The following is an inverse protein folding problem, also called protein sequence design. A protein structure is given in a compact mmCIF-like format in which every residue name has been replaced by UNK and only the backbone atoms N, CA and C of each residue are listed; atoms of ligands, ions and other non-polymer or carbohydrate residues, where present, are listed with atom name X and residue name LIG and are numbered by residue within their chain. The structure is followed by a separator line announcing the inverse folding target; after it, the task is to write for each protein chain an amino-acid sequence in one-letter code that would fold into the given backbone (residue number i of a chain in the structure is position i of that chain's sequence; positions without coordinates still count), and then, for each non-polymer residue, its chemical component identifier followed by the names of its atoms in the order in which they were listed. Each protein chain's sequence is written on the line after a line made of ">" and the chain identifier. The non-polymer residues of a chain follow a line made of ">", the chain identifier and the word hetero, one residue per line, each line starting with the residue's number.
data_IF_136439469645
#
_entry.id   IF_136439469645
#
_cell.length_a   1.000
_cell.length_b   1.000
_cell.length_c   1.000
_cell.angle_alpha   90.00
_cell.angle_beta   90.00
_cell.angle_gamma   90.00
#
_symmetry.space_group_name_H-M   'P 1'
#
loop_
_entity.id
_entity.type
_entity.pdbx_description
1 polymer ?
#
# COMPACT_ATOMS: atom_id res chain seq x y z
N UNK A 1 -20.99 2.08 -6.75
CA UNK A 1 -20.08 3.31 -5.61
C UNK A 1 -18.80 2.86 -5.49
N UNK A 2 -17.85 3.89 -5.80
CA UNK A 2 -16.39 3.57 -5.37
C UNK A 2 -16.28 3.03 -4.18
N UNK A 3 -15.19 2.39 -4.00
CA UNK A 3 -15.07 1.69 -2.49
C UNK A 3 -14.34 2.62 -1.67
N UNK A 4 -14.35 2.93 -0.35
CA UNK A 4 -13.25 3.08 0.45
C UNK A 4 -11.86 2.80 0.51
N UNK A 5 -11.10 3.18 0.51
CA UNK A 5 -9.89 2.11 0.21
C UNK A 5 -9.01 3.23 1.30
N UNK A 6 -8.26 2.90 1.53
CA UNK A 6 -7.05 3.23 2.94
C UNK A 6 -5.51 2.83 2.57
N UNK A 7 -4.77 3.00 2.54
CA UNK A 7 -3.11 2.55 2.48
C UNK A 7 -2.74 2.01 3.97
N UNK A 8 -2.21 0.61 3.54
CA UNK A 8 -1.37 0.14 4.66
C UNK A 8 -0.08 0.30 4.36
N UNK A 9 1.03 0.79 4.88
CA UNK A 9 2.16 0.98 4.22
C UNK A 9 2.91 -0.40 3.88
N UNK A 10 2.50 -1.47 4.39
CA UNK A 10 3.20 -2.84 3.34
C UNK A 10 2.63 -3.27 2.14
N UNK A 11 1.43 -3.15 2.01
CA UNK A 11 0.63 -3.50 0.85
C UNK A 11 -0.48 -2.84 -0.03
N UNK A 12 0.23 -1.46 0.30
CA UNK A 12 -1.17 -0.49 -0.65
C UNK A 12 -2.23 0.13 -0.32
N UNK A 13 -3.40 -0.52 -1.05
CA UNK A 13 -4.64 0.36 -1.08
C UNK A 13 -5.22 -1.31 -0.50
N UNK A 14 -5.96 -0.92 0.64
CA UNK A 14 -6.99 -1.93 1.25
C UNK A 14 -8.36 -1.70 1.49
N UNK A 15 -9.52 -2.10 1.12
CA UNK A 15 -10.56 -1.78 1.57
C UNK A 15 -10.55 -1.60 3.32
N UNK A 16 -11.47 -0.50 3.45
CA UNK A 16 -11.63 0.15 4.74
C UNK A 16 -11.94 -0.79 6.02
N UNK A 17 -13.18 -1.65 5.36
CA UNK A 17 -13.68 -2.88 5.87
C UNK A 17 -12.84 -3.74 6.53
N UNK A 18 -11.59 -3.64 5.55
CA UNK A 18 -10.21 -4.84 6.21
C UNK A 18 -9.62 -4.83 7.14
N UNK A 19 -9.66 -2.95 7.67
CA UNK A 19 -9.14 -2.28 8.38
C UNK A 19 -10.00 -2.34 9.90
N UNK A 20 -11.06 -1.82 10.05
CA UNK A 20 -11.74 -1.26 10.80
C UNK A 20 -13.12 -2.15 10.71
N UNK A 21 -13.80 -3.17 11.47
CA UNK A 21 -15.04 -3.80 11.62
C UNK A 21 -16.31 -2.78 11.81
N UNK A 22 -16.06 -1.66 11.85
CA UNK A 22 -17.17 -0.55 12.33
C UNK A 22 -17.10 0.41 10.74
N UNK A 23 -18.27 0.33 10.30
CA UNK A 23 -18.27 0.96 9.27
C UNK A 23 -18.97 2.36 9.50
N UNK A 24 -17.76 3.53 9.47
CA UNK A 24 -17.82 4.68 9.89
C UNK A 24 -18.98 5.72 8.41
N UNK A 25 -19.36 4.32 7.47
CA UNK A 25 -19.82 5.15 6.40
C UNK A 25 -21.41 6.43 6.61
N UNK A 26 -21.36 6.90 7.81
CA UNK A 26 -21.59 8.17 8.28
C UNK A 26 -21.59 9.78 7.82
N UNK A 27 -20.25 9.25 7.83
CA UNK A 27 -19.35 10.42 7.62
C UNK A 27 -19.34 11.55 6.18
N UNK A 28 -19.77 12.49 6.37
CA UNK A 28 -19.83 13.72 5.03
C UNK A 28 -18.53 13.16 3.67
N UNK A 29 -18.74 13.26 2.75
CA UNK A 29 -18.61 13.19 1.56
C UNK A 29 -17.08 13.86 1.26
N UNK A 30 -17.19 15.13 2.00
CA UNK A 30 -16.04 16.15 2.33
C UNK A 30 -14.81 15.39 2.78
N UNK A 31 -14.84 14.45 3.49
CA UNK A 31 -13.70 13.56 4.15
C UNK A 31 -13.01 12.85 2.96
N UNK A 32 -13.43 13.10 1.89
CA UNK A 32 -12.87 11.67 0.59
C UNK A 32 -12.56 12.48 -0.37
N UNK A 33 -11.53 11.80 -0.80
CA UNK A 33 -11.30 12.67 -2.33
C UNK A 33 -11.39 11.05 -3.25
N UNK A 34 -11.87 11.36 -4.45
CA UNK A 34 -12.09 10.61 -5.97
C UNK A 34 -11.19 10.26 -6.14
N UNK A 35 -10.27 9.27 -6.34
CA UNK A 35 -9.15 8.68 -6.59
C UNK A 35 -9.09 8.11 -8.06
N UNK A 36 -9.06 8.01 -9.05
CA UNK A 36 -8.90 7.23 -10.40
C UNK A 36 -8.25 6.18 -10.69
N UNK A 37 -7.88 5.42 -11.37
CA UNK A 37 -6.97 4.34 -12.01
C UNK A 37 -5.79 5.08 -12.79
N UNK A 38 -4.51 4.68 -11.40
CA UNK A 38 -3.67 5.09 -12.40
C UNK A 38 -3.30 6.52 -11.67
N UNK A 39 -3.82 7.24 -10.49
CA UNK A 39 -3.32 8.24 -9.65
C UNK A 39 -2.81 7.90 -8.66
N UNK A 40 -1.97 8.43 -7.77
CA UNK A 40 -1.12 8.11 -6.70
C UNK A 40 -2.25 9.05 -5.31
N UNK A 41 -1.96 8.43 -4.51
CA UNK A 41 -1.64 8.90 -2.93
C UNK A 41 -0.61 8.06 -1.98
N UNK A 42 -0.28 9.50 -1.51
CA UNK A 42 0.70 9.41 -0.69
C UNK A 42 -0.09 9.77 0.49
N UNK A 43 0.30 8.62 1.15
CA UNK A 43 0.04 8.45 2.95
C UNK A 43 1.09 8.84 3.87
N UNK A 44 1.15 10.44 4.27
CA UNK A 44 1.84 10.87 5.56
C UNK A 44 2.01 10.23 6.85
N UNK A 45 1.46 9.17 7.09
CA UNK A 45 0.97 8.35 8.12
C UNK A 45 2.77 7.72 8.46
N UNK A 46 3.75 7.93 9.75
CA UNK A 46 4.95 7.09 10.02
C UNK A 46 4.82 6.04 10.54
N UNK A 47 5.34 4.84 9.89
CA UNK A 47 5.20 3.47 10.45
C UNK A 47 6.47 3.37 10.80
N UNK A 48 6.60 1.71 10.99
CA UNK A 48 8.25 1.44 11.21
C UNK A 48 8.61 0.69 10.31
N UNK A 49 8.35 0.52 9.04
CA UNK A 49 8.42 -0.08 7.72
C UNK A 49 8.29 1.46 7.16
N UNK A 50 7.49 2.51 7.59
CA UNK A 50 7.84 3.71 6.37
C UNK A 50 7.54 4.96 7.25
N UNK A 51 8.59 5.45 7.70
CA UNK A 51 9.42 6.77 8.55
C UNK A 51 8.45 8.53 7.93
N UNK A 52 8.56 8.16 6.79
CA UNK A 52 8.14 9.65 6.36
C UNK A 52 6.99 9.30 5.39
N UNK A 53 6.24 8.05 6.09
CA UNK A 53 4.99 7.89 4.68
C UNK A 53 5.65 6.90 4.07
N UNK A 54 3.69 6.54 2.88
CA UNK A 54 4.27 5.72 1.54
C UNK A 54 3.14 6.17 0.69
N UNK A 55 3.53 6.06 -0.65
CA UNK A 55 2.84 6.51 -1.72
C UNK A 55 2.27 4.93 -2.91
N UNK A 56 1.09 5.32 -3.60
CA UNK A 56 0.85 4.38 -3.81
C UNK A 56 -0.02 4.58 -4.97
N UNK A 57 0.26 3.68 -6.34
CA UNK A 57 -0.82 3.99 -7.03
C UNK A 57 -2.28 3.35 -6.89
N UNK A 58 -3.35 3.24 -7.52
CA UNK A 58 -4.94 2.96 -8.00
C UNK A 58 -4.50 1.91 -8.60
N UNK A 59 -5.01 0.67 -8.62
CA UNK A 59 -5.22 -0.51 -10.08
C UNK A 59 -6.56 -0.98 -10.06
N UNK A 60 -7.66 -0.18 -9.48
CA UNK A 60 -9.02 -0.45 -9.75
C UNK A 60 -9.67 0.54 -10.27
N UNK A 61 -10.43 1.21 -10.66
CA UNK A 61 -11.19 1.78 -11.55
C UNK A 61 -11.10 2.94 -10.88
N UNK A 62 -11.88 3.55 -9.85
CA UNK A 62 -12.34 4.68 -8.69
C UNK A 62 -11.75 4.07 -7.47
N UNK A 63 -11.55 4.95 -6.37
CA UNK A 63 -11.78 4.45 -5.22
C UNK A 63 -11.72 6.24 -4.34
N UNK A 64 -12.71 5.99 -3.20
CA UNK A 64 -12.89 6.68 -1.98
C UNK A 64 -11.63 7.19 -1.17
N UNK A 65 -10.80 7.45 -1.04
CA UNK A 65 -9.64 7.71 0.31
C UNK A 65 -9.39 8.88 0.95
N UNK A 66 -9.19 8.48 1.71
CA UNK A 66 -9.42 9.84 3.16
C UNK A 66 -8.81 11.51 2.42
N UNK A 67 -9.28 12.30 2.53
CA UNK A 67 -8.94 14.01 2.26
C UNK A 67 -7.70 14.39 2.67
N UNK A 68 -7.32 13.52 3.73
CA UNK A 68 -5.82 13.90 4.33
C UNK A 68 -4.30 13.36 3.49
N UNK A 69 -4.97 12.53 2.44
CA UNK A 69 -3.86 11.67 1.82
C UNK A 69 -3.60 12.61 0.62
N UNK A 70 -2.73 13.19 0.58
CA UNK A 70 -2.16 14.00 -1.32
C UNK A 70 -2.03 13.10 -2.05
N UNK A 71 -3.22 13.50 -3.09
CA UNK A 71 -3.72 12.31 -4.34
C UNK A 71 -3.28 13.13 -5.38
N UNK A 72 -2.42 12.77 -6.36
CA UNK A 72 -2.05 13.52 -7.42
C UNK A 72 -1.57 12.39 -8.97
N UNK A 73 -2.10 12.76 -10.11
CA UNK A 73 -1.58 12.17 -11.43
C UNK A 73 0.08 12.28 -11.80
N UNK A 74 0.24 11.46 -12.29
CA UNK A 74 1.72 11.81 -13.16
C UNK A 74 2.07 11.75 -14.49
N UNK A 75 0.99 11.84 -14.96
CA UNK A 75 0.56 12.61 -16.18
C UNK A 75 1.04 11.37 -17.35
N UNK A 76 2.02 11.12 -17.99
CA UNK A 76 2.33 10.56 -19.41
C UNK A 76 3.67 9.25 -18.69
N UNK A 77 3.23 9.17 -17.55
CA UNK A 77 4.46 8.39 -16.62
C UNK A 77 3.84 6.95 -16.22
N UNK A 78 4.42 5.87 -15.84
CA UNK A 78 4.15 4.67 -15.08
C UNK A 78 3.78 5.15 -13.67
N UNK A 79 3.08 5.25 -13.35
CA UNK A 79 1.96 5.14 -12.19
C UNK A 79 2.57 4.07 -10.84
N UNK A 80 2.66 2.92 -11.44
CA UNK A 80 3.86 2.02 -10.83
C UNK A 80 4.72 2.00 -10.58
N UNK A 81 5.47 2.47 -11.62
CA UNK A 81 7.08 3.35 -11.35
C UNK A 81 7.17 4.22 -10.10
N UNK A 82 6.55 5.09 -10.85
CA UNK A 82 6.64 6.09 -10.05
C UNK A 82 6.10 6.15 -8.80
N UNK A 83 5.25 5.05 -8.59
CA UNK A 83 5.04 5.17 -7.13
C UNK A 83 6.21 3.93 -6.61
N UNK A 84 6.71 3.26 -7.27
CA UNK A 84 8.13 2.23 -6.02
C UNK A 84 9.24 3.51 -6.46
N UNK A 85 9.63 4.44 -6.84
CA UNK A 85 10.88 5.52 -6.84
C UNK A 85 10.61 6.37 -5.83
N UNK A 86 8.94 6.16 -5.16
CA UNK A 86 8.50 7.45 -4.07
C UNK A 86 8.68 6.59 -2.87
N UNK A 87 9.05 5.39 -2.87
CA UNK A 87 9.25 4.73 -2.00
C UNK A 87 10.41 4.03 -1.47
N UNK A 88 11.92 4.59 -1.89
CA UNK A 88 13.14 4.57 -1.61
C UNK A 88 13.74 5.28 -0.86
N UNK A 89 14.22 4.35 -0.15
CA UNK A 89 15.20 5.44 0.78
C UNK A 89 15.76 6.55 0.73
N UNK A 90 16.47 6.64 -0.88
CA UNK A 90 17.02 7.99 -1.33
C UNK A 90 15.81 9.16 -0.99
N UNK A 91 14.50 8.56 -1.15
CA UNK A 91 12.87 9.70 -1.33
C UNK A 91 12.91 10.46 0.62
N UNK A 92 13.13 9.14 1.35
CA UNK A 92 13.50 9.51 2.69
C UNK A 92 14.14 10.61 2.92
N UNK A 93 15.61 10.73 2.44
CA UNK A 93 16.43 11.96 2.86
C UNK A 93 16.02 13.66 2.66
N UNK A 94 14.91 13.18 1.43
CA UNK A 94 13.87 14.69 0.80
C UNK A 94 13.26 14.69 1.95
N UNK A 95 11.70 13.56 2.22
CA UNK A 95 11.32 13.69 2.80
C UNK A 95 11.06 14.06 4.15
N UNK A 96 12.58 13.76 4.94
CA UNK A 96 12.85 14.22 6.49
C UNK A 96 13.19 15.63 6.55
N UNK A 97 13.22 16.12 5.45
CA UNK A 97 13.78 17.86 5.34
C UNK A 97 12.81 18.63 4.76
N UNK A 98 11.35 17.80 5.05
CA UNK A 98 10.37 18.53 4.26
C UNK A 98 9.11 18.68 5.67
N UNK A 99 9.79 17.20 6.97
CA UNK A 99 8.89 17.81 7.73
C UNK A 99 8.85 18.57 8.87
N UNK A 100 7.96 19.71 8.81
CA UNK A 100 7.99 20.87 9.77
C UNK A 100 8.03 20.39 11.22
N UNK A 101 8.10 21.81 11.70
CA UNK A 101 7.94 21.13 13.24
C UNK A 101 6.19 21.53 13.94
N UNK A 102 5.96 20.69 14.94
CA UNK A 102 4.63 20.89 14.73
C UNK A 102 3.85 19.24 14.93
N UNK A 103 3.56 19.20 16.30
CA UNK A 103 2.97 17.46 16.26
C UNK A 103 1.59 17.64 16.21
N UNK A 104 1.20 16.96 14.98
CA UNK A 104 -0.26 16.60 14.46
C UNK A 104 -0.87 15.59 15.43
N UNK A 105 -2.19 16.31 16.33
CA UNK A 105 -2.27 14.82 17.24
C UNK A 105 -3.19 13.70 16.50
N UNK A 106 -3.14 13.64 15.20
CA UNK A 106 -3.73 12.70 13.34
C UNK A 106 -2.82 11.54 13.95
N UNK A 107 -1.38 11.97 14.15
CA UNK A 107 -0.34 10.97 14.20
C UNK A 107 0.08 10.87 12.80
N UNK A 108 -0.08 11.89 11.73
CA UNK A 108 0.79 11.95 11.03
C UNK A 108 1.55 13.15 10.72
N UNK A 109 2.52 13.06 10.16
CA UNK A 109 3.39 14.03 9.10
C UNK A 109 3.27 15.35 8.91
N UNK A 110 3.93 16.10 9.20
CA UNK A 110 3.71 17.52 8.68
C UNK A 110 4.03 17.88 8.00
N UNK A 111 3.96 17.59 6.50
CA UNK A 111 4.48 18.20 5.27
C UNK A 111 3.06 18.12 4.52
N UNK A 112 3.34 19.55 3.91
CA UNK A 112 1.86 20.14 3.00
C UNK A 112 2.38 19.26 2.08
N UNK A 113 0.93 19.15 1.20
CA UNK A 113 1.09 19.29 -0.68
C UNK A 113 2.23 19.69 -1.53
N UNK A 114 2.30 20.91 -1.31
CA UNK A 114 3.32 21.64 -1.71
C UNK A 114 4.48 21.83 -1.72
N UNK A 115 5.36 21.21 -0.54
CA UNK A 115 6.04 20.46 0.15
C UNK A 115 6.65 19.64 -0.61
N UNK A 116 5.31 18.17 -0.81
CA UNK A 116 5.92 16.97 -1.26
C UNK A 116 6.15 17.30 -2.69
N UNK A 117 5.42 18.56 -3.22
CA UNK A 117 5.19 18.36 -4.60
C UNK A 117 6.87 19.00 -5.07
N UNK A 118 7.82 19.33 -4.59
CA UNK A 118 9.72 19.48 -4.91
C UNK A 118 9.97 18.45 -4.14
N UNK A 119 9.66 17.09 -4.31
CA UNK A 119 10.51 16.38 -4.03
C UNK A 119 11.56 15.90 -5.53
N UNK A 120 11.92 15.98 -5.56
CA UNK A 120 12.61 15.42 -6.85
C UNK A 120 13.05 13.71 -7.03
N UNK A 121 12.36 12.95 -8.64
CA UNK A 121 13.12 12.11 -8.80
C UNK A 121 13.57 12.21 -10.30
N UNK A 122 14.10 11.40 -10.41
CA UNK A 122 14.79 10.52 -11.41
C UNK A 122 13.96 9.69 -12.66
N UNK A 123 13.60 9.99 -13.40
CA UNK A 123 12.64 9.06 -14.30
C UNK A 123 13.35 8.31 -15.70
N UNK A 124 13.61 7.67 -15.60
CA UNK A 124 13.68 6.96 -17.22
C UNK A 124 12.95 7.12 -18.55
N UNK A 125 12.72 6.75 -19.59
CA UNK A 125 12.19 6.59 -20.54
C UNK A 125 10.82 5.82 -20.14
N UNK A 126 9.33 6.58 -20.67
CA UNK A 126 8.39 5.13 -20.28
C UNK A 126 8.42 4.37 -20.58
N UNK A 127 8.63 4.08 -21.93
CA UNK A 127 8.79 2.63 -22.38
C UNK A 127 9.98 1.61 -21.38
N UNK A 128 11.01 1.92 -20.35
CA UNK A 128 11.65 1.63 -19.63
C UNK A 128 10.79 1.18 -17.89
N UNK A 129 9.97 2.70 -17.82
CA UNK A 129 9.60 2.64 -16.81
C UNK A 129 8.37 1.21 -16.71
N UNK A 130 7.75 1.46 -17.68
CA UNK A 130 6.97 0.34 -18.26
C UNK A 130 7.38 -1.30 -17.47
N UNK A 131 8.57 -1.45 -18.40
CA UNK A 131 9.43 -2.80 -18.68
C UNK A 131 10.01 -3.36 -16.96
N UNK A 132 10.47 -2.45 -16.35
CA UNK A 132 10.85 -2.04 -14.96
C UNK A 132 9.12 -2.63 -14.13
N UNK A 133 8.36 -1.98 -14.24
CA UNK A 133 6.95 -2.06 -13.49
C UNK A 133 6.81 -3.47 -13.88
N UNK A 134 6.79 -3.98 -15.14
CA UNK A 134 5.85 -5.81 -14.98
C UNK A 134 6.61 -6.35 -14.63
N UNK A 135 8.48 -6.25 -15.04
CA UNK A 135 9.29 -7.10 -14.74
C UNK A 135 9.27 -7.88 -13.30
N UNK A 136 8.91 -6.22 -12.31
CA UNK A 136 8.76 -6.48 -10.58
C UNK A 136 7.46 -6.60 -10.59
N UNK A 137 6.36 -6.68 -11.27
CA UNK A 137 5.08 -6.92 -11.00
C UNK A 137 4.73 -8.55 -11.16
N UNK A 138 5.61 -9.27 -12.15
CA UNK A 138 6.12 -10.30 -12.19
C UNK A 138 6.64 -11.50 -11.35
N UNK A 139 7.54 -10.71 -10.53
CA UNK A 139 8.37 -11.40 -9.39
C UNK A 139 7.09 -11.75 -8.30
N UNK A 140 6.93 -9.89 -8.19
CA UNK A 140 5.70 -10.33 -7.00
C UNK A 140 4.94 -11.28 -6.92
N UNK A 141 4.37 -11.30 -8.20
CA UNK A 141 2.86 -12.43 -8.36
C UNK A 141 3.62 -13.88 -8.01
N UNK A 142 5.06 -14.32 -8.55
CA UNK A 142 5.31 -15.10 -7.90
C UNK A 142 5.83 -15.59 -6.65
N UNK A 143 6.37 -14.70 -6.04
CA UNK A 143 6.26 -14.64 -4.54
C UNK A 143 5.20 -14.88 -3.94
N UNK A 144 4.54 -14.03 -4.18
CA UNK A 144 2.64 -14.34 -3.63
C UNK A 144 2.26 -15.80 -4.16
N UNK A 145 2.40 -16.49 -5.35
CA UNK A 145 1.93 -17.43 -5.47
C UNK A 145 2.92 -19.37 -5.08
N UNK A 146 4.10 -18.70 -4.76
CA UNK A 146 5.31 -19.50 -3.50
C UNK A 146 4.44 -19.39 -2.05
N UNK A 147 4.08 -18.40 -1.28
CA UNK A 147 3.60 -18.30 -0.27
C UNK A 147 2.37 -18.50 -0.25
N UNK A 148 1.75 -18.71 -0.71
CA UNK A 148 0.21 -19.17 -0.77
C UNK A 148 0.31 -20.37 -0.48
N UNK A 149 0.86 -21.30 -1.45
CA UNK A 149 1.82 -22.66 -1.66
C UNK A 149 1.58 -23.36 -0.66
N UNK A 150 2.48 -22.45 -0.16
CA UNK A 150 3.21 -22.66 1.76
C UNK A 150 2.56 -23.02 2.55
N UNK A 151 1.58 -21.58 3.18
CA UNK A 151 0.25 -21.69 3.58
C UNK A 151 -0.90 -22.87 3.66
N UNK A 152 -1.23 -23.09 2.00
CA UNK A 152 -2.18 -24.26 2.03
C UNK A 152 -1.23 -25.66 2.46
N UNK A 153 0.00 -25.60 2.15
CA UNK A 153 0.43 -26.80 3.00
C UNK A 153 1.03 -26.70 4.01
N UNK A 154 0.98 -26.04 5.18
CA UNK A 154 1.61 -25.83 6.38
C UNK A 154 -0.40 -25.83 6.98
N UNK A 155 -1.73 -25.54 6.71
CA UNK A 155 -2.96 -25.23 6.92
C UNK A 155 -3.08 -27.34 6.52
N UNK A 156 -2.82 -27.39 5.59
CA UNK A 156 -2.77 -29.14 5.50
C UNK A 156 -2.33 -30.29 6.47
N UNK A 157 -0.99 -29.85 6.91
CA UNK A 157 -0.52 -30.21 7.21
C UNK A 157 -0.89 -30.65 9.12
N UNK A 158 -1.41 -29.19 8.99
CA UNK A 158 -2.15 -29.37 10.39
C UNK A 158 -3.75 -30.03 10.86
N UNK A 159 -4.17 -30.22 9.94
CA UNK A 159 -5.26 -30.47 9.86
C UNK A 159 -5.60 -32.20 9.82
N UNK A 160 -4.53 -32.74 10.03
CA UNK A 160 -3.80 -34.59 10.31
C UNK A 160 -3.58 -34.27 11.18
N UNK A 161 -4.37 -34.54 12.59
CA UNK A 161 -3.87 -35.39 13.77
C UNK A 161 -4.11 -36.75 13.73
N UNK A 162 -3.05 -37.40 13.69
CA UNK A 162 -3.27 -38.80 14.92
C UNK A 162 -4.20 -39.79 14.37
N UNK A 163 -3.89 -40.67 13.87
CA UNK A 163 -4.92 -41.95 13.67
C UNK A 163 -4.19 -42.90 13.94
N UNK A 164 -3.04 -43.63 14.76
CA UNK A 164 -2.18 -44.43 14.74
C UNK A 164 -1.78 -44.63 16.30
N UNK A 165 -3.03 -44.14 17.32
CA UNK A 165 -2.85 -44.89 18.28
C UNK A 165 -4.16 -45.68 18.82
N UNK A 166 -4.24 -46.63 17.73
CA UNK A 166 -5.81 -46.99 18.13
C UNK A 166 -5.60 -49.05 17.59
N UNK A 167 -4.43 -49.27 17.99
CA UNK A 167 -4.35 -51.20 18.09
C UNK A 167 -3.35 -51.24 18.44
N UNK A 168 -3.18 -52.88 19.70
CA UNK A 168 -2.91 -52.69 20.66
C UNK A 168 -2.85 -52.21 22.28
N UNK A 169 -3.92 -53.04 23.23
CA UNK A 169 -3.73 -53.79 23.53
C UNK A 169 -5.06 -54.63 24.05
N UNK A 170 -6.07 -55.50 23.34
CA UNK A 170 -7.00 -56.85 23.65
C UNK A 170 -6.04 -58.19 23.80
N UNK A 171 -5.44 -58.72 24.36
CA UNK A 171 -5.37 -60.28 24.68
C UNK A 171 -4.51 -59.67 25.72
#
# INVERSE_FOLDING_TARGET
>A
MAPVMMIAAASGFIEQSEKYSSDNAGQSLAKYTLLHRGELAYNHGASKYRKYGSCFALNIEAARVPFVYHCFDVGQNNPNFVAMVLNVPQIDNQLRRLVSSGARMDGLLNISFDSYKTVEIRLPAKAEQDKIADYLASFDNLITLHQRKQVEKTCRDQLSPDNDRMTKSTS
#
